data_IF_607585280704
#
_entry.id   IF_607585280704
#
_cell.length_a   1.000
_cell.length_b   1.000
_cell.length_c   1.000
_cell.angle_alpha   90.00
_cell.angle_beta   90.00
_cell.angle_gamma   90.00
#
_symmetry.space_group_name_H-M   'P 1'
#
loop_
_entity.id
_entity.type
_entity.pdbx_description
1 polymer ?
#
# COMPACT_ATOMS: atom_id res chain seq x y z
N UNK A 1 -16.04 -6.67 -5.05
CA UNK A 1 -15.47 -5.19 -4.86
C UNK A 1 -15.65 -5.22 -3.18
N UNK A 2 -14.61 -4.66 -2.32
CA UNK A 2 -14.56 -4.75 -1.69
C UNK A 2 -14.00 -3.91 -0.91
N UNK A 3 -14.76 -2.76 0.52
CA UNK A 3 -14.49 -1.21 1.17
C UNK A 3 -13.57 -2.13 2.61
N UNK A 4 -12.90 -1.36 2.69
CA UNK A 4 -12.22 -1.26 3.97
C UNK A 4 -12.14 -0.15 4.71
N UNK A 5 -11.92 0.06 6.07
CA UNK A 5 -11.49 1.42 6.54
C UNK A 5 -10.54 0.80 7.50
N UNK A 6 -9.32 1.55 7.73
CA UNK A 6 -8.32 1.25 7.96
C UNK A 6 -7.62 2.03 9.16
N UNK A 7 -7.95 1.69 10.60
CA UNK A 7 -7.15 2.48 11.69
C UNK A 7 -5.67 2.03 12.01
N UNK A 8 -4.69 3.01 12.11
CA UNK A 8 -3.31 2.74 12.65
C UNK A 8 -2.81 3.54 13.67
N UNK A 9 -2.67 3.03 14.51
CA UNK A 9 -1.90 3.68 15.76
C UNK A 9 -0.09 2.58 16.32
N UNK A 10 0.71 4.14 16.28
CA UNK A 10 1.93 3.30 17.04
C UNK A 10 2.61 4.18 18.09
N UNK A 11 2.51 4.00 19.12
CA UNK A 11 3.31 4.65 20.66
C UNK A 11 4.81 4.30 20.68
N UNK A 12 5.53 4.82 19.59
CA UNK A 12 7.18 5.15 20.15
C UNK A 12 7.63 5.92 20.61
N UNK A 13 8.82 5.66 21.27
CA UNK A 13 9.79 6.08 22.33
C UNK A 13 10.19 7.74 22.08
N UNK A 14 10.17 7.91 20.99
CA UNK A 14 10.28 9.37 20.16
C UNK A 14 8.64 9.97 19.95
N UNK A 15 8.00 10.73 20.17
CA UNK A 15 6.77 11.40 20.58
C UNK A 15 6.24 11.96 19.39
N UNK A 16 7.34 12.86 18.31
CA UNK A 16 7.59 13.27 17.33
C UNK A 16 7.34 12.03 16.25
N UNK A 17 7.47 10.90 16.33
CA UNK A 17 7.77 9.78 15.43
C UNK A 17 6.18 8.89 16.03
N UNK A 18 5.19 9.40 16.86
CA UNK A 18 4.41 8.29 17.69
C UNK A 18 2.88 9.04 16.75
N UNK A 19 2.25 8.21 15.77
CA UNK A 19 0.87 8.37 15.48
C UNK A 19 -0.20 7.56 15.72
N UNK A 20 -1.24 8.39 14.38
CA UNK A 20 -2.43 7.78 14.33
C UNK A 20 -2.82 7.76 13.20
N UNK A 21 -3.16 6.59 12.11
CA UNK A 21 -3.64 7.20 10.72
C UNK A 21 -5.22 6.67 10.66
N UNK A 22 -5.63 7.14 9.74
CA UNK A 22 -6.79 6.60 9.21
C UNK A 22 -7.59 6.80 7.71
N UNK A 23 -7.45 6.00 7.13
CA UNK A 23 -7.55 5.74 5.58
C UNK A 23 -8.59 4.67 5.55
N UNK A 24 -9.25 4.68 3.91
CA UNK A 24 -10.21 4.10 3.00
C UNK A 24 -9.41 2.91 1.87
N UNK A 25 -9.51 1.86 2.12
CA UNK A 25 -8.97 0.88 1.09
C UNK A 25 -10.07 0.32 0.29
N UNK A 26 -9.89 0.15 -1.26
CA UNK A 26 -11.24 -0.32 -2.25
C UNK A 26 -10.14 -1.40 -2.65
N UNK A 27 -10.49 -2.23 -2.90
CA UNK A 27 -10.49 -4.00 -3.05
C UNK A 27 -10.84 -4.37 -4.46
N UNK A 28 -10.32 -4.42 -5.67
CA UNK A 28 -11.20 -4.90 -6.56
C UNK A 28 -10.30 -6.58 -6.95
N UNK A 29 -10.82 -7.23 -7.08
CA UNK A 29 -11.03 -8.72 -7.73
C UNK A 29 -12.09 -9.41 -8.19
N UNK A 30 -10.91 -10.32 -9.87
CA UNK A 30 -11.98 -10.16 -10.86
C UNK A 30 -10.83 -11.80 -11.46
N UNK A 31 -11.74 -12.75 -11.64
CA UNK A 31 -11.08 -13.97 -12.04
C UNK A 31 -11.50 -14.70 -13.22
N UNK A 32 -11.06 -15.47 -13.99
CA UNK A 32 -11.27 -15.98 -14.84
C UNK A 32 -10.94 -17.34 -14.79
N UNK A 33 -10.72 -18.10 -16.07
CA UNK A 33 -10.44 -19.74 -16.17
C UNK A 33 -8.62 -19.92 -16.57
N UNK A 34 -7.78 -18.95 -16.51
CA UNK A 34 -6.73 -18.70 -16.51
C UNK A 34 -5.95 -17.01 -16.16
N UNK A 35 -7.09 -16.56 -15.79
CA UNK A 35 -6.09 -15.15 -15.33
C UNK A 35 -6.37 -14.81 -14.01
N UNK A 36 -6.21 -14.36 -12.77
CA UNK A 36 -6.83 -13.69 -11.92
C UNK A 36 -6.10 -12.15 -12.05
N UNK A 37 -6.94 -11.01 -11.44
CA UNK A 37 -6.05 -9.41 -11.12
C UNK A 37 -6.91 -9.02 -10.03
N UNK A 38 -5.92 -8.82 -9.32
CA UNK A 38 -6.52 -8.06 -8.19
C UNK A 38 -5.81 -6.23 -8.40
N UNK A 39 -6.49 -5.51 -7.69
CA UNK A 39 -6.04 -4.04 -7.67
C UNK A 39 -6.72 -3.15 -5.96
N UNK A 40 -5.63 -2.42 -5.84
CA UNK A 40 -6.15 -2.08 -4.70
C UNK A 40 -5.96 -0.42 -4.55
N UNK A 41 -6.93 0.40 -4.38
CA UNK A 41 -6.72 1.95 -4.48
C UNK A 41 -6.71 2.01 -2.41
N UNK A 42 -6.30 2.83 -2.19
CA UNK A 42 -6.03 3.65 -0.82
C UNK A 42 -5.83 5.11 -1.13
N UNK A 43 -6.67 5.66 0.22
CA UNK A 43 -6.50 7.35 0.68
C UNK A 43 -6.33 6.99 2.06
N UNK A 44 -5.28 7.82 2.36
CA UNK A 44 -5.15 8.16 3.90
C UNK A 44 -4.71 9.54 4.80
N UNK A 45 -4.71 9.59 5.98
CA UNK A 45 -4.05 10.60 6.60
C UNK A 45 -3.69 9.87 7.54
N UNK A 46 -2.40 10.43 8.38
CA UNK A 46 -1.35 9.69 9.22
C UNK A 46 -1.38 11.81 9.86
N UNK A 47 -1.15 11.23 11.40
CA UNK A 47 -0.98 12.81 12.07
C UNK A 47 -0.08 12.23 13.16
N UNK A 48 0.66 12.70 13.36
CA UNK A 48 1.82 12.83 14.60
C UNK A 48 1.37 13.73 15.91
N UNK A 49 1.96 13.05 16.93
CA UNK A 49 1.73 13.71 18.22
C UNK A 49 2.40 14.44 18.33
N UNK A 50 3.68 14.72 17.97
CA UNK A 50 3.96 15.88 18.41
C UNK A 50 4.74 16.54 16.99
N UNK A 51 5.31 17.82 17.71
CA UNK A 51 5.99 18.38 16.43
C UNK A 51 7.83 17.69 16.24
N UNK A 52 7.97 17.81 15.19
CA UNK A 52 9.67 17.52 14.83
C UNK A 52 10.35 18.22 15.53
N UNK A 53 11.67 17.70 16.27
CA UNK A 53 12.33 18.80 16.69
C UNK A 53 13.30 19.71 16.05
N UNK A 54 13.94 19.27 15.07
CA UNK A 54 14.51 19.82 13.88
C UNK A 54 13.96 20.86 13.47
N UNK A 55 12.23 20.56 12.54
CA UNK A 55 11.58 21.65 11.98
C UNK A 55 10.58 22.28 13.00
N UNK A 56 10.16 21.48 14.18
CA UNK A 56 9.28 22.71 14.84
C UNK A 56 8.16 22.35 14.57
N UNK A 57 7.45 21.68 13.90
CA UNK A 57 6.44 21.55 12.92
C UNK A 57 5.94 19.69 13.30
N UNK A 58 4.52 19.24 13.02
CA UNK A 58 4.12 17.91 12.86
C UNK A 58 4.30 17.20 12.07
N UNK A 59 4.59 16.39 11.74
CA UNK A 59 5.08 15.80 10.16
C UNK A 59 4.04 14.98 9.67
N UNK A 60 2.97 15.61 9.49
CA UNK A 60 1.49 15.25 9.70
C UNK A 60 1.27 14.70 7.46
N UNK A 61 0.63 13.87 7.21
CA UNK A 61 0.42 13.62 5.66
C UNK A 61 -0.57 13.37 5.34
N UNK A 62 -0.99 13.38 3.90
CA UNK A 62 -2.43 13.08 2.96
C UNK A 62 -1.48 11.73 2.32
N UNK A 63 -2.11 10.37 2.23
CA UNK A 63 -1.50 9.83 1.49
C UNK A 63 -2.29 8.88 0.28
N UNK A 64 -1.29 8.73 -0.48
CA UNK A 64 -2.98 7.62 -1.66
C UNK A 64 -1.86 6.67 -2.04
N UNK A 65 -2.03 5.62 -2.43
CA UNK A 65 -1.82 4.20 -2.83
C UNK A 65 -2.54 3.80 -4.28
N UNK A 66 -2.08 3.21 -4.92
CA UNK A 66 -2.32 2.26 -5.73
C UNK A 66 -1.90 1.15 -6.16
N UNK A 67 -2.06 0.03 -6.47
CA UNK A 67 -1.51 -1.51 -7.12
C UNK A 67 -2.40 -2.27 -7.45
N UNK A 68 -2.18 -3.32 -8.57
CA UNK A 68 -2.73 -4.34 -9.36
C UNK A 68 -1.44 -5.61 -9.41
N UNK A 69 -1.67 -6.56 -9.53
CA UNK A 69 -1.39 -8.05 -9.25
C UNK A 69 -2.22 -8.54 -10.25
N UNK A 70 -1.61 -9.00 -11.52
CA UNK A 70 -1.97 -9.95 -12.82
C UNK A 70 -1.21 -11.17 -12.15
N UNK A 71 -1.89 -12.35 -12.61
CA UNK A 71 -1.67 -13.65 -12.04
C UNK A 71 -2.22 -14.23 -13.69
N UNK A 72 -1.26 -14.94 -13.86
CA UNK A 72 -0.98 -16.01 -14.71
C UNK A 72 -1.05 -17.67 -14.52
N UNK A 73 -2.52 -18.01 -14.64
CA UNK A 73 -2.58 -19.21 -13.79
C UNK A 73 -2.40 -20.69 -14.80
N UNK A 74 -1.77 -21.63 -14.31
CA UNK A 74 -1.77 -22.98 -15.25
C UNK A 74 -0.25 -22.70 -15.81
N UNK A 75 0.88 -21.79 -15.52
CA UNK A 75 1.89 -21.72 -16.19
C UNK A 75 2.26 -22.67 -17.17
N UNK A 76 2.56 -22.57 -18.37
CA UNK A 76 3.44 -23.85 -18.99
C UNK A 76 2.34 -25.14 -18.96
N UNK A 77 1.01 -25.03 -18.72
CA UNK A 77 -0.16 -25.95 -18.71
C UNK A 77 0.01 -26.65 -16.90
N UNK A 78 0.83 -26.44 -15.89
CA UNK A 78 1.07 -27.15 -14.71
C UNK A 78 0.44 -26.57 -14.19
N UNK A 79 -0.98 -27.09 -13.61
CA UNK A 79 -1.99 -26.54 -12.74
C UNK A 79 -1.96 -25.58 -11.13
N UNK A 80 -0.95 -25.98 -10.54
CA UNK A 80 -0.63 -25.86 -9.25
C UNK A 80 0.79 -24.24 -9.45
N UNK A 81 0.55 -24.16 -10.62
CA UNK A 81 2.42 -23.37 -11.37
C UNK A 81 1.57 -21.28 -11.59
N UNK A 82 1.70 -20.45 -10.96
CA UNK A 82 1.17 -19.16 -11.69
C UNK A 82 2.03 -18.35 -11.60
N UNK A 83 2.12 -17.38 -12.71
CA UNK A 83 3.18 -16.24 -12.59
C UNK A 83 2.11 -15.00 -12.25
N UNK A 84 2.95 -14.08 -11.59
CA UNK A 84 2.65 -13.16 -11.38
C UNK A 84 3.35 -11.79 -12.13
N UNK A 85 2.38 -10.55 -11.96
CA UNK A 85 3.05 -9.18 -12.25
C UNK A 85 2.42 -8.64 -11.72
N UNK A 86 2.96 -7.48 -10.87
CA UNK A 86 2.92 -6.37 -10.04
C UNK A 86 3.09 -5.25 -10.29
N UNK A 87 2.56 -4.09 -10.28
CA UNK A 87 2.74 -2.96 -10.37
C UNK A 87 2.21 -2.20 -9.29
N UNK A 88 3.00 -0.73 -8.57
CA UNK A 88 1.98 0.37 -8.08
C UNK A 88 2.98 1.64 -7.44
N UNK A 89 1.81 2.27 -7.63
CA UNK A 89 2.75 3.29 -6.74
C UNK A 89 1.89 4.20 -5.78
N UNK A 90 3.00 4.84 -4.66
CA UNK A 90 2.92 5.73 -3.44
C UNK A 90 2.78 6.88 -3.54
N UNK A 91 2.02 7.64 -2.74
CA UNK A 91 3.03 9.29 -2.39
C UNK A 91 2.30 9.32 -1.19
N UNK A 92 2.93 10.34 0.00
CA UNK A 92 2.81 10.37 1.05
C UNK A 92 3.17 11.91 0.86
N UNK A 93 1.97 13.25 1.23
CA UNK A 93 2.34 14.64 0.62
C UNK A 93 2.72 14.70 2.52
N UNK A 94 3.86 15.18 2.95
CA UNK A 94 4.48 15.82 4.50
C UNK A 94 4.23 17.34 4.69
N UNK A 95 3.07 17.59 5.85
CA UNK A 95 3.89 19.21 6.41
C UNK A 95 5.02 19.70 6.61
N UNK A 96 5.78 18.46 6.30
CA UNK A 96 7.33 18.82 6.19
C UNK A 96 7.83 18.25 5.17
N UNK A 97 8.04 19.08 4.17
CA UNK A 97 8.26 18.09 2.88
C UNK A 97 9.75 17.43 3.12
N UNK A 98 10.73 17.53 3.77
CA UNK A 98 12.09 16.86 4.08
C UNK A 98 11.15 14.89 3.92
N UNK A 99 10.06 15.27 4.23
CA UNK A 99 8.95 13.87 4.94
C UNK A 99 8.50 12.89 3.41
N UNK A 100 8.14 13.98 2.71
CA UNK A 100 7.56 13.57 1.43
C UNK A 100 8.27 12.79 0.59
N UNK A 101 7.19 11.46 0.19
CA UNK A 101 7.71 10.45 0.23
C UNK A 101 6.48 9.73 -1.31
N UNK A 102 7.62 9.64 -2.66
CA UNK A 102 7.20 8.83 -3.70
C UNK A 102 7.42 7.20 -3.94
N UNK A 103 7.27 6.78 -4.43
CA UNK A 103 7.53 5.19 -4.87
C UNK A 103 6.49 4.44 -5.55
N UNK A 104 7.52 3.94 -6.29
CA UNK A 104 6.84 2.94 -7.52
C UNK A 104 7.29 1.75 -7.63
N UNK A 105 6.54 0.73 -7.35
CA UNK A 105 6.66 -0.75 -7.66
C UNK A 105 6.38 -1.62 -8.66
N UNK A 106 7.23 -2.39 -9.00
CA UNK A 106 7.34 -3.16 -9.83
C UNK A 106 7.81 -4.73 -9.78
N UNK A 107 6.96 -5.92 -9.86
CA UNK A 107 7.89 -7.13 -9.51
C UNK A 107 7.14 -8.62 -10.27
N UNK A 108 7.75 -9.46 -10.57
CA UNK A 108 7.32 -10.22 -11.37
C UNK A 108 7.83 -11.83 -10.45
N UNK A 109 6.69 -12.64 -11.01
CA UNK A 109 7.40 -13.89 -9.76
C UNK A 109 6.60 -15.56 -9.92
N UNK A 110 6.59 -16.44 -9.79
CA UNK A 110 6.17 -17.44 -9.23
C UNK A 110 5.59 -18.06 -8.04
N UNK A 111 4.30 -18.27 -8.62
CA UNK A 111 3.50 -18.61 -7.11
C UNK A 111 3.01 -20.65 -7.41
N UNK A 112 3.40 -21.28 -6.23
CA UNK A 112 3.03 -22.41 -5.86
C UNK A 112 2.35 -23.39 -5.15
N UNK A 113 1.33 -23.88 -5.79
CA UNK A 113 0.60 -24.00 -4.54
C UNK A 113 0.32 -25.75 -4.33
N UNK A 114 1.29 -26.03 -3.11
CA UNK A 114 1.24 -27.13 -2.62
C UNK A 114 -0.34 -28.20 -2.33
#
# INVERSE_FOLDING_TARGET
>A
LEPAFIYRQADLDGSAQSYESNGMQLTFAKRASQWSFVSNVYMGQTKYDEANPIFNQQADSDEFAINGTFFWHRLFGIAPLSATLTAGYAKSDSEIGFYDTESTVFSTGLLYNF
#
